data_IF_678962176358
#
_entry.id   IF_678962176358
#
_cell.length_a   1.000
_cell.length_b   1.000
_cell.length_c   1.000
_cell.angle_alpha   90.00
_cell.angle_beta   90.00
_cell.angle_gamma   90.00
#
_symmetry.space_group_name_H-M   'P 1'
#
loop_
_entity.id
_entity.type
_entity.pdbx_description
1 polymer ?
#
# COMPACT_ATOMS: atom_id res chain seq x y z
N UNK A 1 0.23 15.06 55.85
CA UNK A 1 1.85 14.33 55.10
C UNK A 1 1.60 12.94 55.40
N UNK A 2 1.39 11.92 56.42
CA UNK A 2 1.70 10.59 57.05
C UNK A 2 0.73 9.72 55.36
N UNK A 3 -0.31 10.33 54.96
CA UNK A 3 -1.12 9.25 53.75
C UNK A 3 -0.01 9.15 52.65
N UNK A 4 0.20 10.41 51.96
CA UNK A 4 1.28 10.46 51.04
C UNK A 4 2.45 9.67 51.15
N UNK A 5 3.20 9.54 51.91
CA UNK A 5 3.92 8.38 52.31
C UNK A 5 3.85 7.35 52.43
N UNK A 6 2.68 6.45 52.43
CA UNK A 6 2.44 5.24 52.48
C UNK A 6 1.94 4.71 50.93
N UNK A 7 1.49 5.84 50.09
CA UNK A 7 1.55 5.23 48.92
C UNK A 7 2.98 5.63 47.64
N UNK A 8 4.03 6.43 48.94
CA UNK A 8 5.05 6.54 47.68
C UNK A 8 5.96 5.84 47.95
N UNK A 9 5.92 5.08 49.24
CA UNK A 9 6.72 3.34 49.63
C UNK A 9 6.07 2.66 48.98
N UNK A 10 4.64 2.30 48.54
CA UNK A 10 4.21 0.93 47.37
C UNK A 10 4.34 1.36 46.00
N UNK A 11 4.47 2.56 45.60
CA UNK A 11 5.20 2.89 44.37
C UNK A 11 6.34 2.46 43.65
N UNK A 12 7.42 2.57 45.19
CA UNK A 12 8.62 2.60 45.36
C UNK A 12 8.41 0.90 45.32
N UNK A 13 8.04 -0.06 46.13
CA UNK A 13 8.23 -1.71 46.02
C UNK A 13 7.86 -2.30 44.94
N UNK A 14 6.59 -1.24 44.28
CA UNK A 14 6.05 -1.93 42.56
C UNK A 14 6.99 -2.06 41.87
N UNK A 15 7.81 -0.64 41.62
CA UNK A 15 8.60 -0.58 40.69
C UNK A 15 9.68 -1.73 41.13
N UNK A 16 10.46 -1.88 42.32
CA UNK A 16 11.52 -2.51 42.91
C UNK A 16 11.16 -4.17 42.57
N UNK A 17 9.92 -4.77 42.64
CA UNK A 17 9.86 -5.86 42.14
C UNK A 17 9.81 -6.10 40.66
N UNK A 18 9.93 -5.14 40.10
CA UNK A 18 8.99 -5.51 38.02
C UNK A 18 10.85 -5.88 38.14
N UNK A 19 11.96 -4.80 38.65
CA UNK A 19 13.29 -4.96 38.15
C UNK A 19 13.69 -6.29 38.13
N UNK A 20 13.61 -7.21 39.19
CA UNK A 20 13.53 -8.22 39.71
C UNK A 20 13.64 -9.54 38.41
N UNK A 21 12.77 -9.78 37.07
CA UNK A 21 12.95 -10.35 36.43
C UNK A 21 13.29 -10.25 35.30
N UNK A 22 14.39 -9.58 35.12
CA UNK A 22 15.00 -8.99 34.24
C UNK A 22 16.47 -9.70 34.32
N UNK A 23 16.67 -10.50 34.84
CA UNK A 23 17.89 -11.45 35.19
C UNK A 23 17.49 -12.77 34.74
N UNK A 24 17.02 -13.44 33.95
CA UNK A 24 17.05 -14.75 33.49
C UNK A 24 18.31 -14.83 33.19
N UNK A 25 19.23 -15.62 33.52
CA UNK A 25 20.25 -16.58 32.39
C UNK A 25 19.85 -17.35 31.20
N UNK A 26 20.51 -16.41 30.06
CA UNK A 26 20.38 -17.31 28.48
C UNK A 26 21.08 -18.60 29.20
N UNK A 27 20.68 -19.58 29.16
CA UNK A 27 21.73 -20.81 28.75
C UNK A 27 21.25 -20.44 27.11
N UNK A 28 23.26 -20.90 26.85
CA UNK A 28 23.80 -20.68 25.65
C UNK A 28 23.09 -22.39 25.35
N UNK A 29 22.06 -22.42 24.59
CA UNK A 29 21.45 -23.45 24.09
C UNK A 29 22.26 -23.84 22.82
N UNK A 30 23.35 -25.08 22.07
CA UNK A 30 23.75 -24.90 21.03
C UNK A 30 22.85 -25.06 19.43
N UNK A 31 23.68 -24.56 18.80
CA UNK A 31 23.65 -24.17 17.34
C UNK A 31 22.99 -25.39 16.87
N UNK A 32 21.67 -24.91 16.57
CA UNK A 32 20.58 -25.65 15.10
C UNK A 32 20.99 -24.60 14.31
N UNK A 33 21.42 -25.46 13.51
CA UNK A 33 21.46 -24.57 11.89
C UNK A 33 20.09 -24.23 11.86
N UNK A 34 19.97 -23.04 11.94
CA UNK A 34 19.12 -22.55 11.06
C UNK A 34 18.96 -22.45 9.94
N UNK A 35 18.94 -22.97 8.65
CA UNK A 35 18.09 -23.32 7.48
C UNK A 35 17.74 -21.15 7.74
N UNK A 36 18.69 -20.57 7.02
CA UNK A 36 18.43 -19.49 6.90
C UNK A 36 17.42 -19.46 5.12
N UNK A 37 16.12 -19.91 6.39
CA UNK A 37 14.79 -19.65 5.24
C UNK A 37 15.34 -18.18 4.43
N UNK A 38 15.80 -17.85 3.34
CA UNK A 38 16.10 -16.39 2.78
C UNK A 38 14.50 -16.10 3.16
N UNK A 39 14.76 -15.05 4.02
CA UNK A 39 13.25 -14.34 4.24
C UNK A 39 13.30 -13.24 2.69
N UNK A 40 12.18 -14.32 2.16
CA UNK A 40 11.92 -13.07 1.21
C UNK A 40 11.57 -11.78 1.04
N UNK A 41 11.34 -10.60 0.10
CA UNK A 41 11.60 -9.47 0.32
C UNK A 41 9.94 -9.52 0.17
N UNK A 42 9.39 -8.78 0.90
CA UNK A 42 7.58 -8.36 1.55
C UNK A 42 7.45 -7.12 0.86
N UNK A 43 6.44 -6.77 0.30
CA UNK A 43 5.81 -5.52 0.15
C UNK A 43 4.27 -6.01 1.30
N UNK A 44 3.81 -5.47 2.27
CA UNK A 44 3.24 -4.98 3.15
C UNK A 44 2.30 -4.15 3.04
N UNK A 45 0.84 -4.03 2.19
CA UNK A 45 -0.44 -3.26 2.15
C UNK A 45 -1.12 -3.03 3.36
N UNK A 46 -1.05 -1.66 4.26
CA UNK A 46 -1.59 -1.74 5.23
C UNK A 46 -2.57 -0.78 4.86
N UNK A 47 -3.36 -0.39 6.04
CA UNK A 47 -4.66 0.78 5.77
C UNK A 47 -5.44 0.66 7.39
N UNK A 48 -5.68 1.68 7.86
CA UNK A 48 -6.38 1.57 9.15
C UNK A 48 -8.48 1.51 8.77
N UNK A 49 -8.48 1.13 7.47
CA UNK A 49 -9.92 1.14 6.76
C UNK A 49 -9.90 0.32 5.79
N UNK A 50 -9.00 -0.88 4.99
CA UNK A 50 -8.78 -2.04 4.61
C UNK A 50 -8.20 -2.74 5.32
N UNK A 51 -8.24 -4.44 4.79
CA UNK A 51 -7.42 -5.68 5.32
C UNK A 51 -5.96 -5.45 5.14
N UNK A 52 -5.51 -5.85 5.75
CA UNK A 52 -3.69 -5.64 5.51
C UNK A 52 -3.48 -7.00 4.43
N UNK A 53 -2.73 -6.72 3.35
CA UNK A 53 -2.13 -7.37 2.13
C UNK A 53 -0.98 -7.62 1.79
N UNK A 54 -0.33 -8.85 1.87
CA UNK A 54 1.25 -8.79 1.69
C UNK A 54 1.68 -9.73 0.04
N UNK A 55 2.81 -9.30 -0.60
CA UNK A 55 3.14 -9.86 -1.93
C UNK A 55 4.48 -10.02 -1.76
N UNK A 56 5.50 -10.86 -2.30
CA UNK A 56 6.49 -11.35 -2.59
C UNK A 56 7.09 -10.91 -3.78
N UNK A 57 7.98 -10.13 -3.40
CA UNK A 57 8.54 -9.83 -4.43
C UNK A 57 10.21 -10.38 -4.26
N UNK A 58 10.95 -9.55 -6.01
CA UNK A 58 11.86 -10.09 -6.21
C UNK A 58 13.20 -9.08 -6.93
N UNK A 59 14.18 -9.60 -7.22
CA UNK A 59 14.93 -8.23 -7.80
C UNK A 59 14.73 -8.16 -9.08
N UNK A 60 14.04 -8.25 -9.77
CA UNK A 60 13.62 -8.43 -10.88
C UNK A 60 12.43 -6.91 -11.05
N UNK A 61 11.66 -6.91 -9.68
CA UNK A 61 11.05 -6.35 -9.53
C UNK A 61 11.38 -5.07 -9.56
N UNK A 62 10.74 -3.88 -10.47
CA UNK A 62 11.32 -2.49 -10.73
C UNK A 62 9.68 -1.45 -10.35
N UNK A 63 8.76 -1.90 -10.33
CA UNK A 63 8.05 -1.02 -10.09
C UNK A 63 6.70 -1.80 -9.36
N UNK A 64 6.07 -1.31 -7.62
CA UNK A 64 5.21 -1.82 -7.63
C UNK A 64 4.34 -0.90 -7.22
N UNK A 65 2.52 -0.97 -8.43
CA UNK A 65 1.70 -0.34 -8.11
C UNK A 65 0.36 -0.43 -7.08
N UNK A 66 0.45 0.52 -5.94
CA UNK A 66 -0.57 -0.01 -4.64
C UNK A 66 -1.69 1.05 -5.22
N UNK A 67 -2.53 0.02 -4.84
CA UNK A 67 -4.22 0.92 -4.98
C UNK A 67 -4.82 0.49 -4.07
N UNK A 68 -5.58 1.25 -3.57
CA UNK A 68 -7.07 1.59 -2.11
C UNK A 68 -8.15 1.48 -3.34
N UNK A 69 -8.99 0.72 -3.40
CA UNK A 69 -10.18 0.55 -3.36
C UNK A 69 -11.29 1.10 -2.50
N UNK A 70 -12.45 2.55 -2.87
CA UNK A 70 -13.45 2.70 -2.12
C UNK A 70 -14.66 1.94 -3.10
N UNK A 71 -15.91 1.43 -1.95
CA UNK A 71 -17.15 1.81 -2.25
C UNK A 71 -17.63 2.19 -0.80
N UNK A 72 -18.81 3.31 -1.17
CA UNK A 72 -20.07 3.78 -0.46
C UNK A 72 -21.12 3.90 -0.44
N UNK A 73 -22.17 4.21 0.25
CA UNK A 73 -23.63 3.99 0.04
C UNK A 73 -23.90 4.96 -0.69
N UNK A 74 -22.95 6.56 -0.29
CA UNK A 74 -23.27 7.60 -0.55
C UNK A 74 -22.37 8.47 -1.52
N UNK A 75 -22.88 9.64 -2.12
CA UNK A 75 -21.77 10.61 -2.92
C UNK A 75 -20.35 11.06 -1.51
N UNK A 76 -19.54 11.49 -2.61
CA UNK A 76 -18.33 11.45 -1.32
C UNK A 76 -18.56 13.11 -1.39
N UNK A 77 -18.02 13.42 -0.13
CA UNK A 77 -17.59 15.39 -0.60
C UNK A 77 -16.33 15.57 0.27
N UNK A 78 -15.91 15.07 1.00
CA UNK A 78 -14.83 15.33 1.86
C UNK A 78 -13.72 14.57 2.08
N UNK A 79 -12.36 14.38 1.68
CA UNK A 79 -11.66 13.13 2.62
C UNK A 79 -10.10 13.52 2.58
N UNK A 80 -9.55 13.31 3.98
CA UNK A 80 -8.45 13.47 4.06
C UNK A 80 -7.67 11.80 4.40
N UNK A 81 -6.20 12.14 3.99
CA UNK A 81 -5.32 11.15 3.81
C UNK A 81 -4.00 11.01 4.16
N UNK A 82 -3.42 10.25 4.32
CA UNK A 82 -2.09 10.44 4.20
C UNK A 82 -1.71 8.96 4.15
N UNK A 83 -0.56 8.38 2.98
CA UNK A 83 0.26 7.38 2.62
C UNK A 83 1.71 7.81 2.93
N UNK A 84 1.91 6.33 3.83
CA UNK A 84 3.65 6.70 4.40
C UNK A 84 3.88 4.80 3.71
N UNK A 85 5.65 5.23 3.40
CA UNK A 85 6.33 3.81 2.80
C UNK A 85 7.64 4.04 3.19
N UNK A 86 8.28 2.92 3.18
CA UNK A 86 9.95 2.95 3.58
C UNK A 86 10.82 3.75 2.61
N UNK A 87 11.05 4.51 2.22
CA UNK A 87 11.75 5.42 1.88
C UNK A 87 13.45 4.93 1.11
N UNK A 88 13.96 3.73 1.61
CA UNK A 88 14.80 2.90 2.02
C UNK A 88 14.56 1.86 0.87
N UNK A 89 13.40 1.38 0.38
CA UNK A 89 13.10 0.52 0.02
C UNK A 89 12.44 0.64 -1.97
N UNK A 90 11.33 2.06 -1.07
CA UNK A 90 10.33 2.23 -2.47
C UNK A 90 10.54 3.53 -2.78
N UNK A 91 10.53 4.51 -3.99
CA UNK A 91 10.48 5.50 -4.08
C UNK A 91 9.74 6.21 -4.53
N UNK A 92 9.00 7.29 -4.87
CA UNK A 92 7.85 7.32 -4.98
C UNK A 92 7.71 8.17 -7.00
N UNK A 93 7.12 7.30 -7.80
CA UNK A 93 7.32 7.19 -9.31
C UNK A 93 7.26 8.61 -9.91
N UNK A 94 8.18 8.83 -10.49
CA UNK A 94 7.83 10.13 -11.47
C UNK A 94 6.56 10.37 -11.92
N UNK A 95 6.26 8.93 -12.32
CA UNK A 95 4.81 9.19 -13.56
C UNK A 95 3.41 9.45 -12.50
N UNK A 96 3.56 9.12 -11.34
CA UNK A 96 2.54 9.77 -10.56
C UNK A 96 2.26 10.73 -10.35
N UNK A 97 1.10 11.49 -11.49
CA UNK A 97 0.15 12.91 -11.52
C UNK A 97 -0.75 12.48 -10.72
N UNK A 98 -1.42 13.79 -10.43
CA UNK A 98 -2.71 13.74 -9.58
C UNK A 98 -4.01 13.31 -10.46
N UNK A 99 -4.00 13.29 -11.79
CA UNK A 99 -4.48 12.62 -12.51
C UNK A 99 -4.65 11.13 -12.44
N UNK A 100 -4.04 10.17 -12.13
CA UNK A 100 -3.59 9.09 -12.30
C UNK A 100 -3.41 8.31 -10.98
N UNK A 101 -2.92 9.05 -10.18
CA UNK A 101 -3.76 8.97 -8.14
C UNK A 101 -4.20 9.34 -7.85
N UNK A 102 -5.13 10.14 -8.30
CA UNK A 102 -6.57 10.32 -7.78
C UNK A 102 -7.55 10.01 -9.17
N UNK A 103 -8.26 9.21 -9.82
CA UNK A 103 -8.95 9.66 -11.25
C UNK A 103 -10.52 10.19 -11.02
N UNK A 104 -11.02 9.68 -9.53
CA UNK A 104 -12.55 9.66 -9.27
C UNK A 104 -12.20 11.58 -8.83
N UNK A 105 -11.64 11.99 -7.83
CA UNK A 105 -11.23 13.41 -7.11
C UNK A 105 -10.75 14.26 -8.24
N UNK A 106 -9.71 13.83 -9.16
CA UNK A 106 -8.97 14.52 -10.39
C UNK A 106 -8.50 16.22 -9.23
N UNK A 107 -9.34 16.94 -10.53
CA UNK A 107 -8.70 18.55 -9.77
C UNK A 107 -9.04 19.02 -8.27
N UNK A 108 -9.97 18.10 -7.89
CA UNK A 108 -10.69 18.78 -6.72
C UNK A 108 -9.91 18.42 -5.80
N UNK A 109 -8.94 17.21 -5.32
CA UNK A 109 -7.85 17.01 -4.70
C UNK A 109 -6.54 17.73 -4.75
N UNK A 110 -6.26 18.29 -3.16
CA UNK A 110 -4.84 18.88 -2.96
C UNK A 110 -4.00 17.75 -2.33
N UNK A 111 -2.56 17.32 -2.99
CA UNK A 111 -2.10 16.83 -2.34
C UNK A 111 -0.17 16.89 -2.15
N UNK A 112 0.26 16.52 -1.54
CA UNK A 112 2.07 17.08 -1.21
C UNK A 112 2.91 15.65 -1.37
N UNK A 113 3.41 15.34 -2.91
CA UNK A 113 4.10 14.25 -2.85
C UNK A 113 5.72 14.23 -2.63
N UNK A 114 6.21 15.96 -2.31
CA UNK A 114 7.51 16.07 -1.44
C UNK A 114 7.89 15.95 -0.86
N UNK A 115 6.88 15.10 0.63
CA UNK A 115 7.32 14.79 1.77
C UNK A 115 7.87 13.72 1.53
N UNK A 116 9.72 13.72 2.48
CA UNK A 116 10.13 11.82 2.07
C UNK A 116 9.25 11.05 3.09
N UNK A 117 9.19 9.72 2.36
CA UNK A 117 8.25 8.43 2.63
C UNK A 117 7.19 9.05 3.15
N UNK A 118 6.33 9.72 2.93
CA UNK A 118 4.80 10.32 2.99
C UNK A 118 4.50 11.34 1.81
N UNK A 119 2.84 11.18 2.05
CA UNK A 119 2.39 11.65 0.79
C UNK A 119 0.98 12.20 1.72
N UNK A 120 0.29 13.29 1.51
CA UNK A 120 -0.64 13.37 2.61
C UNK A 120 -1.34 14.26 1.63
N UNK A 121 -2.62 13.60 1.32
CA UNK A 121 -3.74 14.52 0.45
C UNK A 121 -5.36 14.90 1.06
N UNK A 122 -6.14 15.49 0.54
CA UNK A 122 -7.12 15.80 0.85
C UNK A 122 -8.06 16.79 -0.16
N UNK A 123 -9.13 16.25 -0.02
CA UNK A 123 -10.19 17.11 -0.58
C UNK A 123 -11.32 17.67 0.24
N UNK A 124 -11.72 18.71 -0.24
CA UNK A 124 -12.65 19.66 0.39
C UNK A 124 -13.30 20.36 -0.84
N UNK A 125 -14.13 19.95 -0.99
CA UNK A 125 -14.77 20.31 -1.98
C UNK A 125 -16.33 19.84 -2.38
N UNK A 126 -17.23 21.35 -2.84
CA UNK A 126 -18.42 21.43 -3.07
C UNK A 126 -19.12 20.21 -4.52
N UNK A 127 -17.91 19.85 -4.70
CA UNK A 127 -17.72 18.46 -5.85
C UNK A 127 -18.20 17.16 -5.17
N UNK A 128 -19.18 16.55 -6.13
CA UNK A 128 -19.89 14.81 -5.65
C UNK A 128 -18.92 14.05 -6.07
N UNK A 129 -18.56 13.28 -5.70
CA UNK A 129 -17.18 11.50 -5.67
C UNK A 129 -18.06 10.37 -5.81
N UNK A 130 -18.26 10.06 -7.11
CA UNK A 130 -18.93 8.69 -7.49
C UNK A 130 -18.37 7.75 -7.09
N UNK A 131 -18.65 6.77 -5.41
CA UNK A 131 -18.34 5.39 -4.93
C UNK A 131 -19.07 4.77 -4.86
N UNK A 132 -20.33 5.14 -5.33
CA UNK A 132 -21.55 4.00 -5.20
C UNK A 132 -21.40 2.55 -5.67
N UNK A 133 -20.35 2.49 -6.67
CA UNK A 133 -19.41 1.31 -7.25
C UNK A 133 -18.57 1.81 -6.59
N UNK A 134 -17.43 0.15 -6.30
CA UNK A 134 -15.95 0.30 -5.99
C UNK A 134 -15.20 0.90 -7.39
N UNK A 135 -14.81 1.61 -6.77
CA UNK A 135 -13.64 2.77 -7.93
C UNK A 135 -12.73 2.99 -7.10
N UNK A 136 -11.59 3.31 -7.87
CA UNK A 136 -10.08 4.21 -6.88
C UNK A 136 -10.08 5.15 -6.38
N UNK A 137 -9.52 4.60 -5.07
CA UNK A 137 -9.63 6.11 -3.58
C UNK A 137 -8.13 6.89 -4.41
N UNK A 138 -7.04 5.83 -4.14
CA UNK A 138 -6.11 6.60 -4.47
C UNK A 138 -5.11 5.19 -5.46
N UNK A 139 -4.01 5.91 -6.30
CA UNK A 139 -3.21 4.62 -6.68
C UNK A 139 -1.90 4.95 -6.57
N UNK A 140 -1.07 4.48 -5.78
CA UNK A 140 0.81 5.03 -6.37
C UNK A 140 1.40 4.08 -7.00
N UNK A 141 2.59 4.47 -7.85
CA UNK A 141 3.21 3.89 -8.71
C UNK A 141 4.77 3.84 -7.44
N UNK A 142 5.52 3.20 -6.64
CA UNK A 142 6.76 3.54 -6.64
C UNK A 142 7.36 2.45 -7.39
N UNK A 143 8.96 3.34 -7.42
CA UNK A 143 10.33 2.47 -7.62
C UNK A 143 10.37 1.78 -7.25
N UNK A 144 10.94 0.39 -6.67
CA UNK A 144 12.03 -0.39 -6.07
C UNK A 144 13.27 0.39 -6.04
N UNK A 145 13.58 -0.08 -5.30
CA UNK A 145 14.79 1.13 -4.98
C UNK A 145 16.16 0.35 -4.05
N UNK A 146 15.30 -0.42 -3.06
CA UNK A 146 16.44 -1.26 -2.24
C UNK A 146 15.53 -2.91 -2.21
N UNK A 147 16.14 -3.26 -1.01
CA UNK A 147 15.88 -4.58 -0.68
C UNK A 147 15.31 -4.83 0.45
N UNK A 148 14.28 -5.89 1.38
CA UNK A 148 14.08 -6.57 2.54
C UNK A 148 12.23 -6.00 2.49
N UNK A 149 12.10 -6.40 3.59
CA UNK A 149 10.71 -6.13 3.78
C UNK A 149 10.10 -4.85 3.61
N UNK A 150 9.12 -4.06 3.64
CA UNK A 150 8.70 -2.87 3.81
C UNK A 150 6.89 -2.62 3.49
N UNK A 151 6.85 -1.65 3.92
CA UNK A 151 5.38 -1.15 4.84
C UNK A 151 4.56 -0.03 3.47
N UNK A 152 3.66 -0.01 3.16
CA UNK A 152 2.79 0.90 2.47
C UNK A 152 1.86 0.62 3.11
N UNK A 153 1.13 1.94 3.91
CA UNK A 153 0.54 2.08 4.60
C UNK A 153 -0.42 3.26 4.28
N UNK A 154 -2.18 3.19 4.23
CA UNK A 154 -2.71 4.61 3.62
C UNK A 154 -3.49 4.60 5.26
N UNK A 155 -3.61 6.03 5.88
CA UNK A 155 -4.33 6.14 7.30
C UNK A 155 -5.36 7.24 6.64
N UNK A 156 -6.83 6.67 6.42
CA UNK A 156 -7.83 7.53 6.16
C UNK A 156 -8.15 8.36 7.81
N UNK A 157 -7.87 9.99 7.21
CA UNK A 157 -7.82 10.40 8.81
C UNK A 157 -9.37 11.42 8.78
N UNK A 158 -9.95 11.12 7.85
CA UNK A 158 -11.04 11.62 7.56
C UNK A 158 -11.87 11.59 6.03
N UNK A 159 -13.36 11.07 6.17
CA UNK A 159 -13.40 10.72 5.00
C UNK A 159 -15.87 11.25 5.43
N UNK A 160 -16.51 12.20 4.69
CA UNK A 160 -17.95 12.03 4.82
C UNK A 160 -18.27 12.27 3.32
N UNK A 161 -19.35 11.61 3.74
CA UNK A 161 -20.51 11.92 1.78
C UNK A 161 -21.36 12.75 2.56
N UNK A 162 -22.44 12.58 1.23
CA UNK A 162 -23.64 13.05 1.71
C UNK A 162 -25.13 12.47 1.10
N UNK A 163 -26.19 12.55 1.38
CA UNK A 163 -27.11 12.53 1.00
C UNK A 163 -27.75 12.76 -0.47
N UNK A 164 -27.09 14.00 -0.49
CA UNK A 164 -26.89 14.65 -1.96
C UNK A 164 -26.95 13.80 -3.03
N UNK A 165 -27.30 13.23 -4.32
CA UNK A 165 -26.94 12.56 -5.19
C UNK A 165 -26.64 13.68 -6.67
N UNK A 166 -27.07 15.30 -6.69
CA UNK A 166 -26.24 15.98 -7.82
C UNK A 166 -26.23 17.19 -6.68
N UNK A 167 -25.75 18.09 -7.74
CA UNK A 167 -25.11 19.43 -7.30
C UNK A 167 -26.29 20.04 -6.65
N UNK A 168 -27.56 20.06 -7.28
CA UNK A 168 -28.65 20.88 -6.64
C UNK A 168 -29.17 20.93 -5.71
N UNK A 169 -29.08 19.45 -5.51
CA UNK A 169 -29.57 18.69 -4.11
C UNK A 169 -28.99 19.19 -2.34
N UNK A 170 -27.33 19.38 -3.61
CA UNK A 170 -26.35 19.30 -1.93
C UNK A 170 -26.77 21.21 -0.98
N UNK A 171 -27.43 21.26 -1.64
CA UNK A 171 -27.50 23.15 -1.26
C UNK A 171 -29.16 23.16 -0.38
N UNK A 172 -29.46 21.55 -0.50
CA UNK A 172 -31.05 21.64 0.09
C UNK A 172 -30.79 21.43 1.18
N UNK A 173 -31.27 22.55 2.35
CA UNK A 173 -31.17 22.31 3.75
C UNK A 173 -31.31 21.24 4.42
N UNK A 174 -32.07 20.31 3.94
CA UNK A 174 -32.48 19.01 4.39
C UNK A 174 -31.72 18.06 3.98
N UNK A 175 -30.93 18.11 3.91
CA UNK A 175 -29.63 17.00 3.10
C UNK A 175 -28.20 17.13 4.50
N UNK A 176 -28.24 15.68 4.57
CA UNK A 176 -27.11 15.81 5.61
C UNK A 176 -25.44 14.92 5.19
N UNK A 177 -24.68 15.70 5.81
CA UNK A 177 -23.55 14.97 5.46
C UNK A 177 -23.70 13.72 6.39
N UNK A 178 -22.69 12.74 5.88
CA UNK A 178 -22.88 11.36 6.61
C UNK A 178 -21.54 11.17 7.03
N UNK A 179 -20.98 10.86 8.19
CA UNK A 179 -19.57 11.06 8.54
C UNK A 179 -19.34 9.31 8.19
N UNK A 180 -18.17 8.74 7.06
CA UNK A 180 -17.83 7.18 7.23
C UNK A 180 -16.63 7.30 8.43
N UNK A 181 -15.70 8.01 8.51
CA UNK A 181 -14.81 8.35 9.26
C UNK A 181 -14.63 9.32 9.54
N UNK A 182 -14.05 9.60 10.97
CA UNK A 182 -14.00 11.00 11.82
C UNK A 182 -12.66 10.93 12.68
N UNK A 183 -11.53 11.59 12.46
CA UNK A 183 -10.33 11.89 12.95
C UNK A 183 -9.58 10.47 12.94
N UNK A 184 -9.64 9.60 12.35
CA UNK A 184 -9.55 8.16 12.16
C UNK A 184 -9.74 7.18 13.38
N UNK A 185 -10.51 7.46 14.47
CA UNK A 185 -11.16 7.17 15.14
C UNK A 185 -12.59 5.92 14.93
N UNK A 186 -13.42 6.95 14.38
CA UNK A 186 -14.85 6.24 14.28
C UNK A 186 -14.51 5.71 12.92
N UNK A 187 -15.40 4.58 12.94
CA UNK A 187 -15.73 3.80 10.87
C UNK A 187 -17.24 3.78 11.10
N UNK A 188 -17.93 4.85 10.59
CA UNK A 188 -19.06 4.75 10.26
C UNK A 188 -19.51 3.39 9.32
N UNK A 189 -20.89 2.61 9.30
CA UNK A 189 -21.56 1.66 8.48
C UNK A 189 -21.52 2.66 6.84
N UNK A 190 -21.29 1.78 5.75
CA UNK A 190 -21.29 2.19 4.59
C UNK A 190 -20.26 2.48 3.38
N UNK A 191 -19.22 2.77 4.09
CA UNK A 191 -18.19 2.75 3.44
C UNK A 191 -17.13 1.73 3.76
N UNK A 192 -16.80 0.79 2.64
CA UNK A 192 -15.56 -0.43 2.41
C UNK A 192 -14.68 -0.01 1.60
N UNK A 193 -13.64 -0.36 1.86
CA UNK A 193 -12.36 -0.23 1.39
C UNK A 193 -11.85 -1.77 1.03
N UNK A 194 -10.40 -1.66 0.24
CA UNK A 194 -9.69 -3.02 -0.32
C UNK A 194 -8.47 -2.29 -1.06
N UNK A 195 -7.67 -3.15 -0.63
CA UNK A 195 -6.13 -2.87 -0.94
C UNK A 195 -5.78 -3.77 -1.88
N UNK A 196 -4.16 -3.43 -2.95
CA UNK A 196 -4.15 -4.07 -3.81
C UNK A 196 -2.76 -3.87 -3.96
N UNK A 197 -1.83 -4.85 -4.54
CA UNK A 197 -0.45 -4.38 -5.01
C UNK A 197 -0.55 -4.99 -6.31
N UNK A 198 0.18 -4.34 -7.33
CA UNK A 198 0.38 -4.97 -8.76
C UNK A 198 2.13 -4.73 -8.66
N UNK A 199 3.00 -6.10 -9.13
CA UNK A 199 4.10 -6.25 -9.18
C UNK A 199 4.62 -5.97 -10.47
N UNK A 200 5.80 -4.83 -11.08
CA UNK A 200 6.07 -4.98 -12.31
C UNK A 200 7.40 -5.29 -12.42
N UNK A 201 7.43 -6.24 -13.52
CA UNK A 201 9.28 -6.85 -13.20
C UNK A 201 9.59 -6.42 -14.75
N UNK A 202 10.64 -6.18 -14.73
CA UNK A 202 11.17 -6.30 -16.18
C UNK A 202 10.93 -7.68 -17.42
N UNK A 203 10.36 -7.06 -18.44
CA UNK A 203 10.03 -8.25 -19.58
C UNK A 203 10.98 -8.85 -19.58
N UNK A 204 11.59 -10.34 -19.13
CA UNK A 204 12.43 -11.27 -19.61
C UNK A 204 12.92 -11.08 -21.44
N UNK A 205 13.94 -10.26 -21.51
CA UNK A 205 14.07 -10.67 -23.24
C UNK A 205 13.96 -11.84 -24.09
N UNK A 206 12.84 -12.01 -24.63
CA UNK A 206 12.45 -12.70 -25.29
C UNK A 206 13.00 -13.46 -25.91
N UNK A 207 13.81 -14.07 -26.11
CA UNK A 207 15.31 -14.97 -26.63
C UNK A 207 14.61 -15.25 -27.68
N UNK A 208 15.50 -14.60 -28.93
CA UNK A 208 14.92 -14.19 -30.08
C UNK A 208 14.92 -15.89 -30.80
N UNK A 209 14.20 -16.39 -31.42
CA UNK A 209 14.11 -18.08 -31.53
C UNK A 209 15.66 -17.93 -32.80
N UNK A 210 16.27 -18.63 -31.69
CA UNK A 210 17.73 -19.15 -32.46
C UNK A 210 17.16 -19.75 -34.14
N UNK A 211 18.01 -19.13 -34.31
CA UNK A 211 17.90 -19.70 -35.96
C UNK A 211 18.36 -21.14 -36.42
N UNK A 212 17.36 -21.82 -36.69
CA UNK A 212 17.28 -22.81 -36.85
C UNK A 212 18.39 -23.45 -37.85
N UNK A 213 19.10 -24.42 -37.99
CA UNK A 213 20.08 -24.48 -38.66
C UNK A 213 19.54 -25.22 -40.22
N UNK A 214 19.83 -24.19 -41.17
CA UNK A 214 19.84 -24.27 -42.63
C UNK A 214 19.94 -26.14 -43.19
N UNK A 215 19.07 -26.85 -43.32
CA UNK A 215 19.39 -28.36 -43.51
C UNK A 215 20.50 -28.07 -44.89
N UNK A 216 21.63 -28.41 -44.76
CA UNK A 216 22.45 -28.57 -46.23
C UNK A 216 21.80 -28.98 -47.45
N UNK A 217 21.88 -28.77 -48.34
CA UNK A 217 21.46 -28.98 -49.54
C UNK A 217 22.09 -30.79 -49.59
N UNK A 218 21.48 -31.94 -50.11
CA UNK A 218 21.60 -33.45 -50.28
C UNK A 218 22.23 -33.18 -51.80
N UNK A 219 23.77 -33.52 -52.15
CA UNK A 219 24.82 -33.48 -53.22
C UNK A 219 24.14 -34.33 -54.28
N UNK A 220 23.73 -33.27 -55.25
CA UNK A 220 22.73 -34.25 -56.58
C UNK A 220 23.79 -35.72 -57.16
N UNK A 221 22.94 -36.58 -57.27
CA UNK A 221 23.68 -38.00 -57.81
C UNK A 221 24.26 -37.21 -59.08
N UNK A 222 25.68 -37.78 -59.72
CA UNK A 222 26.15 -37.17 -61.05
C UNK A 222 25.19 -38.46 -62.26
N UNK A 223 24.77 -38.32 -62.85
CA UNK A 223 24.16 -39.25 -64.26
C UNK A 223 25.75 -39.98 -64.90
N UNK A 224 25.35 -41.69 -64.61
CA UNK A 224 26.37 -42.29 -65.08
C UNK A 224 25.81 -42.37 -66.70
N UNK A 225 27.14 -42.53 -67.90
CA UNK A 225 27.01 -42.34 -69.10
C UNK A 225 27.52 -43.86 -69.42
N UNK A 226 26.34 -44.25 -69.82
CA UNK A 226 27.20 -45.81 -70.65
C UNK A 226 27.31 -45.87 -72.04
N UNK A 227 28.33 -46.47 -72.01
CA UNK A 227 29.05 -46.48 -74.01
C UNK A 227 28.80 -47.51 -74.37
#
# INVERSE_FOLDING_TARGET
MKKIQKKLSVVLAVMMVLCMFTALPFSASAAETSEETSAGNKINVTSNVADPVSYDYNAQTKQVVVTYLLKADHMIVNAQSSLTYDSKVLKLASTNTREKVFPVFQRSIVWNPSLTNKVRFTCSSLDLFNFKSENVYCTFTFDVVGSGDTTVNLDVDYLTGTEADTYDELFESEKKDIGYIDNGANKVAGAAFTAKAVLVQDEEPTTAPQPTTATQPTTATQPTTVT
#
